data_IF_269629914493
#
_entry.id   IF_269629914493
#
_cell.length_a   1.000
_cell.length_b   1.000
_cell.length_c   1.000
_cell.angle_alpha   90.00
_cell.angle_beta   90.00
_cell.angle_gamma   90.00
#
_symmetry.space_group_name_H-M   'P 1'
#
loop_
_entity.id
_entity.type
_entity.pdbx_description
1 polymer ?
#
# COMPACT_ATOMS: atom_id res chain seq x y z
N UNK A 1 -32.39 18.25 -28.85
CA UNK A 1 -31.35 19.33 -29.56
C UNK A 1 -29.59 18.35 -29.33
N UNK A 2 -29.03 18.15 -29.71
CA UNK A 2 -27.75 17.32 -29.29
C UNK A 2 -27.03 17.74 -28.60
N UNK A 3 -25.89 17.04 -27.38
CA UNK A 3 -25.53 17.68 -26.67
C UNK A 3 -24.47 18.77 -27.38
N UNK A 4 -23.64 19.73 -27.04
CA UNK A 4 -22.47 20.26 -27.49
C UNK A 4 -21.52 19.98 -26.59
N UNK A 5 -20.86 18.76 -27.41
CA UNK A 5 -19.09 18.42 -26.84
C UNK A 5 -18.54 19.96 -26.73
N UNK A 6 -18.06 20.07 -25.53
CA UNK A 6 -17.15 21.31 -25.48
C UNK A 6 -16.42 20.48 -25.34
N UNK A 7 -15.50 20.81 -27.07
CA UNK A 7 -14.24 20.96 -27.08
C UNK A 7 -12.82 21.20 -26.72
N UNK A 8 -12.68 21.44 -25.89
CA UNK A 8 -11.36 22.09 -24.78
C UNK A 8 -11.44 21.00 -23.76
N UNK A 9 -11.78 20.02 -23.26
CA UNK A 9 -10.75 19.24 -22.69
C UNK A 9 -9.61 19.16 -23.05
N UNK A 10 -8.30 19.75 -22.72
CA UNK A 10 -6.72 18.76 -22.96
C UNK A 10 -6.72 17.77 -23.32
N UNK A 11 -6.74 16.71 -24.64
CA UNK A 11 -6.70 15.66 -24.71
C UNK A 11 -5.07 15.37 -24.32
N UNK A 12 -4.72 13.70 -24.56
CA UNK A 12 -5.60 13.01 -23.91
C UNK A 12 -4.61 12.21 -22.68
N UNK A 13 -5.30 10.83 -21.85
CA UNK A 13 -5.00 9.83 -21.41
C UNK A 13 -6.06 10.27 -19.94
N UNK A 14 -6.42 9.28 -19.59
CA UNK A 14 -6.92 9.43 -17.90
C UNK A 14 -7.77 10.41 -17.37
N UNK A 15 -8.78 11.08 -17.93
CA UNK A 15 -9.81 12.31 -17.52
C UNK A 15 -11.00 11.14 -16.90
N UNK A 16 -11.10 12.02 -15.80
CA UNK A 16 -12.63 11.62 -14.68
C UNK A 16 -13.63 13.00 -14.99
N UNK A 17 -14.43 12.05 -15.61
CA UNK A 17 -16.21 13.17 -15.72
C UNK A 17 -16.59 12.98 -14.81
N UNK A 18 -17.35 14.19 -14.44
CA UNK A 18 -18.29 14.07 -13.19
C UNK A 18 -19.72 14.68 -14.03
N UNK A 19 -20.71 14.02 -13.57
CA UNK A 19 -22.05 14.71 -14.27
C UNK A 19 -22.61 15.54 -12.59
N UNK A 20 -22.97 16.57 -12.98
CA UNK A 20 -23.87 18.06 -11.90
C UNK A 20 -24.32 16.94 -11.61
N UNK A 21 -24.73 17.18 -10.07
CA UNK A 21 -26.07 16.31 -9.52
C UNK A 21 -27.07 17.64 -9.11
N UNK A 22 -27.99 18.01 -8.66
CA UNK A 22 -29.00 19.32 -8.13
C UNK A 22 -28.13 19.03 -6.58
N UNK A 23 -28.16 20.66 -6.76
CA UNK A 23 -27.34 20.82 -5.16
C UNK A 23 -25.78 20.69 -5.12
N UNK A 24 -25.24 20.81 -6.66
CA UNK A 24 -24.07 20.61 -6.43
C UNK A 24 -23.42 21.73 -6.60
N UNK A 25 -22.26 22.15 -6.56
CA UNK A 25 -21.45 23.52 -6.39
C UNK A 25 -19.65 23.04 -6.56
N UNK A 26 -19.32 24.30 -7.67
CA UNK A 26 -17.73 24.02 -8.22
C UNK A 26 -16.85 23.26 -6.93
N UNK A 27 -17.43 24.17 -5.51
CA UNK A 27 -16.76 24.12 -3.54
C UNK A 27 -16.74 22.87 -3.55
N UNK A 28 -18.39 21.82 -3.63
CA UNK A 28 -18.59 20.74 -3.47
C UNK A 28 -18.15 19.87 -4.03
N UNK A 29 -17.91 19.88 -5.57
CA UNK A 29 -17.14 19.08 -6.21
C UNK A 29 -15.84 19.07 -5.88
N UNK A 30 -15.10 20.08 -5.85
CA UNK A 30 -13.44 20.10 -5.82
C UNK A 30 -13.23 19.79 -4.48
N UNK A 31 -14.23 20.07 -3.41
CA UNK A 31 -14.12 19.34 -2.08
C UNK A 31 -14.63 17.82 -2.51
N UNK A 32 -15.07 17.39 -2.84
CA UNK A 32 -15.36 15.86 -3.19
C UNK A 32 -14.45 15.20 -3.68
N UNK A 33 -13.60 15.34 -4.76
CA UNK A 33 -12.44 15.23 -5.50
C UNK A 33 -11.29 15.26 -5.11
N UNK A 34 -11.12 15.90 -3.81
CA UNK A 34 -9.71 16.85 -3.06
C UNK A 34 -9.07 17.17 -4.33
N UNK A 35 -9.59 18.21 -4.73
CA UNK A 35 -9.00 19.17 -6.20
C UNK A 35 -8.74 20.62 -5.61
N UNK A 36 -8.22 21.66 -5.66
CA UNK A 36 -8.35 23.06 -5.64
C UNK A 36 -9.37 23.05 -6.94
N UNK A 37 -10.19 24.38 -6.15
CA UNK A 37 -11.38 25.01 -6.52
C UNK A 37 -10.98 25.86 -7.89
N UNK A 38 -9.48 25.79 -7.90
CA UNK A 38 -9.03 27.03 -8.53
C UNK A 38 -8.72 26.00 -9.73
N UNK A 39 -7.75 25.11 -9.88
CA UNK A 39 -7.45 23.98 -10.82
C UNK A 39 -8.48 23.40 -11.33
N UNK A 40 -9.90 23.22 -10.75
CA UNK A 40 -11.31 22.48 -10.94
C UNK A 40 -11.47 23.42 -11.76
N UNK A 41 -11.43 25.13 -12.24
CA UNK A 41 -11.74 26.26 -12.60
C UNK A 41 -10.81 26.20 -14.13
N UNK A 42 -9.86 26.27 -13.41
CA UNK A 42 -8.68 26.24 -14.52
C UNK A 42 -8.79 24.55 -16.03
N UNK A 43 -9.67 23.79 -15.22
CA UNK A 43 -9.68 22.64 -16.46
C UNK A 43 -11.38 22.63 -17.31
N UNK A 44 -11.51 23.92 -16.64
CA UNK A 44 -13.44 24.18 -17.41
C UNK A 44 -13.15 25.31 -17.51
N UNK A 45 -12.47 26.05 -18.23
CA UNK A 45 -12.85 27.36 -18.83
C UNK A 45 -14.00 28.16 -19.00
N UNK A 46 -15.04 27.21 -19.64
CA UNK A 46 -16.32 27.93 -20.03
C UNK A 46 -17.36 27.59 -18.92
N UNK A 47 -17.25 27.06 -18.07
CA UNK A 47 -18.30 26.90 -16.80
C UNK A 47 -18.41 28.67 -16.08
N UNK A 48 -19.69 28.98 -15.71
CA UNK A 48 -19.83 29.89 -14.96
C UNK A 48 -19.82 29.22 -13.70
N UNK A 49 -18.94 29.97 -12.58
CA UNK A 49 -19.05 29.23 -11.21
C UNK A 49 -19.84 29.45 -10.45
N UNK A 50 -21.04 30.55 -10.48
CA UNK A 50 -22.36 30.93 -9.85
C UNK A 50 -23.39 30.18 -10.79
N UNK A 51 -23.53 29.44 -11.65
CA UNK A 51 -23.90 28.64 -12.51
C UNK A 51 -24.02 27.40 -12.77
N UNK A 52 -23.82 26.46 -11.91
CA UNK A 52 -23.81 24.82 -12.09
C UNK A 52 -24.85 24.75 -12.56
N UNK A 53 -25.47 23.83 -13.29
CA UNK A 53 -26.44 23.26 -13.86
C UNK A 53 -26.45 21.94 -13.64
N UNK A 54 -27.58 21.27 -13.09
CA UNK A 54 -27.31 19.58 -13.09
C UNK A 54 -27.30 19.10 -14.75
N UNK A 55 -26.98 17.86 -14.50
CA UNK A 55 -26.61 17.46 -15.77
C UNK A 55 -25.87 17.98 -16.71
N UNK A 56 -25.04 18.71 -16.11
CA UNK A 56 -23.83 19.10 -16.88
C UNK A 56 -22.96 18.34 -16.44
N UNK A 57 -21.50 17.97 -17.66
CA UNK A 57 -20.42 17.29 -17.59
C UNK A 57 -19.19 18.38 -17.69
N UNK A 58 -18.79 17.91 -16.16
CA UNK A 58 -17.51 18.96 -16.19
C UNK A 58 -16.36 17.73 -15.80
N UNK A 59 -14.82 18.79 -16.64
CA UNK A 59 -13.46 17.72 -16.41
C UNK A 59 -13.10 17.83 -14.79
N UNK A 60 -12.99 16.76 -14.18
CA UNK A 60 -12.37 16.41 -12.77
C UNK A 60 -10.73 16.39 -13.31
N UNK A 61 -9.76 17.52 -12.65
CA UNK A 61 -8.48 17.20 -13.25
C UNK A 61 -7.92 15.99 -12.42
N UNK A 62 -7.49 15.28 -12.88
CA UNK A 62 -6.35 14.18 -12.48
C UNK A 62 -5.92 15.01 -11.33
N UNK A 63 -6.33 15.52 -9.81
CA UNK A 63 -4.99 16.00 -8.79
C UNK A 63 -4.15 15.47 -9.81
N UNK A 64 -2.84 15.64 -9.83
CA UNK A 64 -1.43 15.09 -9.52
C UNK A 64 -1.66 14.28 -8.24
N UNK A 65 -1.71 13.35 -8.14
CA UNK A 65 -1.66 12.59 -6.90
C UNK A 65 -0.52 13.55 -6.01
N UNK A 66 -0.68 13.29 -4.68
CA UNK A 66 -0.04 14.50 -4.41
C UNK A 66 1.35 13.49 -4.34
N UNK A 67 2.26 13.99 -5.21
CA UNK A 67 3.75 13.15 -5.68
C UNK A 67 4.06 12.67 -4.74
N UNK A 68 3.85 11.70 -4.41
CA UNK A 68 5.09 10.45 -3.04
C UNK A 68 3.97 11.54 -1.83
N UNK A 69 3.05 10.69 -1.12
CA UNK A 69 2.84 10.87 0.02
C UNK A 69 4.23 10.13 0.65
N UNK A 70 4.59 11.29 1.20
CA UNK A 70 6.06 10.55 1.91
C UNK A 70 6.11 8.88 2.43
N UNK A 71 5.28 8.51 2.69
CA UNK A 71 4.81 6.84 3.60
C UNK A 71 3.86 6.61 2.88
N UNK A 72 3.75 5.70 1.83
CA UNK A 72 2.67 5.27 0.64
C UNK A 72 1.25 5.15 1.17
N UNK A 73 0.42 5.91 1.63
CA UNK A 73 -0.44 6.28 2.17
C UNK A 73 -1.49 5.76 1.47
N UNK A 74 -2.39 4.76 1.81
CA UNK A 74 -3.71 3.87 1.04
C UNK A 74 -4.54 5.18 0.90
N UNK A 75 -5.45 4.84 -0.26
CA UNK A 75 -6.86 5.70 0.04
C UNK A 75 -8.22 5.42 0.46
N UNK A 76 -8.57 5.85 0.81
CA UNK A 76 -9.97 4.89 1.42
C UNK A 76 -10.94 5.93 0.81
N UNK A 77 -12.79 5.19 -0.01
CA UNK A 77 -13.47 5.83 -0.69
C UNK A 77 -14.41 5.98 0.64
N UNK A 78 -15.01 7.13 1.05
CA UNK A 78 -16.13 7.25 2.24
C UNK A 78 -17.17 6.70 1.95
N UNK A 79 -17.77 5.84 2.38
CA UNK A 79 -19.23 4.65 2.05
C UNK A 79 -20.33 5.93 2.74
N UNK A 80 -21.53 5.56 2.25
CA UNK A 80 -22.69 5.64 3.60
C UNK A 80 -22.25 5.66 4.86
N UNK A 81 -23.01 6.37 5.58
CA UNK A 81 -22.84 6.32 7.24
C UNK A 81 -21.20 6.23 7.42
N UNK A 82 -20.64 6.47 6.83
CA UNK A 82 -19.13 6.60 7.41
C UNK A 82 -19.09 7.66 8.13
N UNK A 83 -17.76 7.66 9.18
CA UNK A 83 -17.65 9.51 9.64
C UNK A 83 -15.87 9.02 9.72
N UNK A 84 -15.12 9.89 10.08
CA UNK A 84 -13.58 9.38 10.63
C UNK A 84 -13.91 8.95 11.74
N UNK A 85 -14.45 8.90 12.68
CA UNK A 85 -14.77 8.21 13.63
C UNK A 85 -14.65 6.15 13.31
N UNK A 86 -16.02 6.16 12.64
CA UNK A 86 -16.16 5.12 11.72
C UNK A 86 -14.90 4.21 11.04
N UNK A 87 -14.29 4.81 10.70
CA UNK A 87 -13.69 4.83 9.69
C UNK A 87 -12.01 4.58 10.29
N UNK A 88 -11.81 5.16 11.56
CA UNK A 88 -10.64 4.78 12.23
C UNK A 88 -10.63 3.46 13.24
N UNK A 89 -12.13 3.10 13.22
CA UNK A 89 -12.20 1.99 14.20
C UNK A 89 -12.28 1.44 13.07
N UNK A 90 -13.25 1.10 11.78
CA UNK A 90 -12.65 0.02 11.01
C UNK A 90 -11.33 -0.55 10.50
N UNK A 91 -10.50 0.49 10.59
CA UNK A 91 -8.70 0.06 9.90
C UNK A 91 -8.00 0.34 11.33
N UNK A 92 -8.80 -0.13 12.36
CA UNK A 92 -8.35 0.14 14.13
C UNK A 92 -7.28 1.08 13.75
N UNK A 93 -6.83 2.29 13.35
CA UNK A 93 -6.31 3.21 13.52
C UNK A 93 -6.29 4.50 14.50
N UNK A 94 -5.86 5.66 15.03
CA UNK A 94 -5.70 6.45 15.60
C UNK A 94 -6.93 7.54 14.84
N UNK A 95 -8.00 8.31 15.73
CA UNK A 95 -8.77 9.00 14.93
C UNK A 95 -7.82 10.47 14.84
N UNK A 96 -7.25 10.25 15.54
CA UNK A 96 -6.10 11.34 15.86
C UNK A 96 -4.38 11.55 14.25
N UNK A 97 -4.61 10.39 14.47
CA UNK A 97 -3.71 10.02 13.07
C UNK A 97 -4.53 10.02 11.86
N UNK A 98 -5.56 9.80 11.62
CA UNK A 98 -6.60 9.48 10.59
C UNK A 98 -6.96 11.36 10.31
N UNK A 99 -6.93 12.03 11.06
CA UNK A 99 -7.19 13.42 10.52
C UNK A 99 -6.11 14.24 10.37
N UNK A 100 -5.02 14.00 11.24
CA UNK A 100 -3.10 14.63 10.66
C UNK A 100 -2.73 14.29 9.31
N UNK A 101 -3.19 12.78 8.42
CA UNK A 101 -3.18 12.71 7.60
C UNK A 101 -3.97 13.39 6.48
N UNK A 102 -5.76 14.27 6.99
CA UNK A 102 -6.35 14.78 6.35
C UNK A 102 -6.22 16.12 6.73
N UNK A 103 -5.85 16.57 6.85
CA UNK A 103 -5.82 17.89 7.82
C UNK A 103 -7.08 19.03 7.03
N UNK A 104 -6.80 19.10 5.85
CA UNK A 104 -8.17 20.14 5.22
C UNK A 104 -9.48 19.40 5.20
N UNK A 105 -9.68 18.39 5.43
CA UNK A 105 -10.97 17.67 5.22
C UNK A 105 -11.84 18.01 6.70
N UNK A 106 -13.22 18.38 6.25
CA UNK A 106 -13.94 19.12 8.03
C UNK A 106 -14.23 17.34 7.94
N UNK A 107 -14.05 17.33 9.76
CA UNK A 107 -14.54 16.00 10.13
C UNK A 107 -15.89 15.88 10.73
N UNK A 108 -16.89 16.34 10.14
CA UNK A 108 -18.04 16.71 11.10
C UNK A 108 -19.03 16.49 9.81
N UNK A 109 -18.49 16.73 8.37
CA UNK A 109 -18.96 16.54 7.06
C UNK A 109 -18.35 15.92 5.63
N UNK A 110 -17.87 14.57 5.95
CA UNK A 110 -17.39 13.49 4.95
C UNK A 110 -18.53 13.32 3.59
N UNK A 111 -18.09 13.19 2.47
CA UNK A 111 -19.22 13.22 1.55
C UNK A 111 -18.82 11.71 1.25
N UNK A 112 -20.17 11.13 0.80
CA UNK A 112 -20.15 9.62 0.06
C UNK A 112 -19.48 10.01 -1.04
N UNK A 113 -18.63 9.00 -1.73
CA UNK A 113 -17.53 8.64 -2.05
C UNK A 113 -16.11 9.99 -2.31
N UNK A 114 -16.13 10.36 -1.26
CA UNK A 114 -14.71 11.27 -1.15
C UNK A 114 -13.29 10.51 -0.73
N UNK A 115 -12.77 11.03 -1.42
CA UNK A 115 -11.18 9.93 -1.43
C UNK A 115 -10.41 10.61 0.24
N UNK A 116 -10.28 9.82 1.13
CA UNK A 116 -9.53 10.44 1.89
C UNK A 116 -8.31 9.28 2.52
N UNK A 117 -6.99 9.67 2.94
CA UNK A 117 -6.10 9.17 3.34
C UNK A 117 -6.04 8.56 4.36
N UNK A 118 -5.39 7.37 4.25
CA UNK A 118 -5.33 6.31 5.64
C UNK A 118 -3.60 6.41 5.62
N UNK A 119 -3.37 7.12 7.13
CA UNK A 119 -1.96 7.02 7.07
C UNK A 119 -1.81 5.35 7.52
N UNK A 120 -0.24 5.36 6.30
CA UNK A 120 0.61 4.03 6.75
C UNK A 120 1.22 3.98 7.96
N UNK A 121 0.49 3.57 9.32
CA UNK A 121 1.23 3.65 10.26
C UNK A 121 1.74 2.02 10.73
N UNK A 122 3.45 2.58 10.77
CA UNK A 122 3.83 1.27 10.86
C UNK A 122 4.24 1.22 12.60
N UNK A 123 4.74 -0.32 12.75
CA UNK A 123 5.25 -0.34 14.17
C UNK A 123 6.43 -1.08 13.88
N UNK A 124 7.61 -0.88 14.54
CA UNK A 124 8.84 -1.56 14.59
C UNK A 124 9.03 -3.24 15.23
N UNK A 125 9.54 -4.13 14.51
CA UNK A 125 10.17 -4.84 14.73
C UNK A 125 11.69 -5.15 15.17
N UNK A 126 11.63 -5.87 16.18
CA UNK A 126 13.27 -5.82 16.82
C UNK A 126 13.42 -7.49 17.09
N UNK A 127 14.42 -8.24 16.65
CA UNK A 127 14.66 -9.23 16.91
C UNK A 127 16.15 -9.78 17.31
N UNK A 128 17.06 -9.74 18.37
CA UNK A 128 18.22 -9.89 18.70
C UNK A 128 19.16 -11.09 17.93
N UNK A 129 18.49 -12.17 18.48
CA UNK A 129 18.71 -13.99 18.09
C UNK A 129 18.66 -13.61 16.75
N UNK A 130 18.23 -13.02 15.57
CA UNK A 130 18.40 -12.84 14.01
C UNK A 130 18.87 -11.72 13.86
N UNK A 131 19.32 -10.72 14.96
CA UNK A 131 20.29 -9.56 14.38
C UNK A 131 19.08 -8.86 13.29
N UNK A 132 18.18 -8.67 13.41
CA UNK A 132 17.42 -7.95 12.79
C UNK A 132 16.63 -7.02 12.97
N UNK A 133 15.86 -6.17 12.44
CA UNK A 133 15.27 -4.79 12.78
C UNK A 133 14.32 -4.39 11.70
N UNK A 134 13.05 -4.33 11.19
CA UNK A 134 12.34 -3.69 10.62
C UNK A 134 10.97 -3.25 10.72
N UNK A 135 10.41 -2.55 9.72
CA UNK A 135 8.88 -1.86 9.98
C UNK A 135 8.39 -2.78 9.26
N UNK A 136 6.60 -2.56 9.81
CA UNK A 136 5.56 -3.41 9.46
C UNK A 136 4.10 -2.97 9.55
N UNK A 137 2.93 -2.90 8.91
CA UNK A 137 2.04 -2.80 9.16
C UNK A 137 1.64 -2.71 10.48
N UNK A 138 1.15 -1.66 11.36
CA UNK A 138 0.27 -1.36 12.39
C UNK A 138 -0.40 -2.56 13.03
N UNK A 139 -1.57 -2.78 12.23
CA UNK A 139 -2.61 -3.37 12.24
C UNK A 139 -2.36 -4.78 12.62
N UNK A 140 -0.66 -5.17 12.28
CA UNK A 140 -0.56 -7.00 12.67
C UNK A 140 -0.33 -7.09 14.30
N UNK A 141 -0.71 -8.19 14.34
CA UNK A 141 -0.89 -8.36 15.85
C UNK A 141 0.07 -9.82 16.27
N UNK A 142 0.89 -9.60 17.06
CA UNK A 142 1.51 -10.64 17.50
C UNK A 142 1.37 -11.98 17.97
N UNK A 143 1.54 -12.96 16.89
CA UNK A 143 0.80 -14.72 16.88
C UNK A 143 2.07 -14.99 17.73
N UNK A 144 3.37 -15.15 17.23
CA UNK A 144 4.55 -15.83 18.35
C UNK A 144 5.96 -14.39 18.08
N UNK A 145 6.65 -15.22 18.68
CA UNK A 145 7.89 -14.31 18.75
C UNK A 145 8.70 -14.19 17.04
N UNK A 146 8.58 -14.61 16.44
CA UNK A 146 8.93 -14.60 14.59
C UNK A 146 7.36 -14.13 13.97
N UNK A 147 6.37 -14.38 14.05
CA UNK A 147 5.06 -14.46 13.06
C UNK A 147 4.23 -12.92 13.89
N UNK A 148 3.94 -11.94 13.01
CA UNK A 148 2.80 -10.83 13.06
C UNK A 148 1.79 -11.52 12.20
N UNK A 149 0.39 -11.02 11.79
CA UNK A 149 -0.50 -11.76 11.44
C UNK A 149 -1.36 -10.37 11.40
N UNK A 150 -2.32 -9.98 10.35
CA UNK A 150 -3.26 -9.08 10.30
C UNK A 150 -4.66 -9.11 9.21
N UNK A 151 -5.30 -8.87 9.03
CA UNK A 151 -6.21 -8.83 8.18
C UNK A 151 -5.90 -8.95 6.41
N UNK A 152 -4.85 -7.83 6.28
CA UNK A 152 -4.40 -7.70 4.77
C UNK A 152 -2.87 -8.56 4.69
N UNK A 153 -2.26 -8.82 5.63
CA UNK A 153 -1.22 -9.59 5.07
C UNK A 153 -0.67 -10.23 6.75
N UNK A 154 0.70 -10.63 6.77
CA UNK A 154 1.59 -11.23 7.95
C UNK A 154 3.08 -11.20 7.53
N UNK A 155 4.08 -11.34 8.72
CA UNK A 155 5.04 -11.88 8.64
C UNK A 155 5.77 -12.74 8.93
N UNK A 156 6.34 -13.53 8.68
CA UNK A 156 7.26 -14.57 9.61
C UNK A 156 9.31 -14.53 8.69
N UNK A 157 9.49 -14.72 10.19
CA UNK A 157 11.16 -14.97 9.95
C UNK A 157 11.47 -16.45 10.16
N UNK A 158 12.64 -16.52 9.54
CA UNK A 158 13.39 -17.68 9.97
C UNK A 158 14.70 -17.73 9.24
N UNK A 159 15.29 -18.58 9.63
CA UNK A 159 17.19 -18.41 9.48
C UNK A 159 17.39 -20.34 8.90
N UNK A 160 18.47 -20.03 7.94
CA UNK A 160 18.86 -21.20 7.29
C UNK A 160 20.58 -21.80 7.69
N UNK A 161 20.80 -22.57 7.67
CA UNK A 161 22.43 -23.17 8.04
C UNK A 161 22.83 -23.91 7.09
N UNK A 162 22.39 -23.67 6.20
CA UNK A 162 22.66 -24.38 4.92
C UNK A 162 24.21 -23.44 4.27
N UNK A 163 25.11 -24.11 4.05
CA UNK A 163 26.36 -23.61 3.63
C UNK A 163 25.96 -23.10 1.69
N UNK A 164 24.94 -23.70 0.54
CA UNK A 164 25.03 -23.94 -0.24
C UNK A 164 24.84 -22.63 -0.95
N UNK A 165 25.40 -22.13 -2.06
CA UNK A 165 25.29 -21.27 -2.64
C UNK A 165 23.65 -20.44 -2.44
N UNK A 166 23.57 -19.16 -2.56
CA UNK A 166 22.17 -18.23 -2.33
C UNK A 166 21.65 -18.73 -3.34
N UNK A 167 21.44 -19.14 -4.85
CA UNK A 167 20.71 -19.06 -5.72
C UNK A 167 20.22 -20.84 -5.72
N UNK A 168 20.57 -21.41 -4.97
CA UNK A 168 20.46 -22.93 -4.53
C UNK A 168 19.14 -22.50 -3.83
N UNK A 169 19.73 -22.38 -2.28
CA UNK A 169 18.70 -21.65 -1.01
C UNK A 169 17.58 -21.39 -1.67
N UNK A 170 17.64 -20.06 -2.44
CA UNK A 170 16.93 -19.69 -3.44
C UNK A 170 15.95 -20.75 -4.10
N UNK A 171 15.83 -21.32 -5.02
CA UNK A 171 15.64 -22.71 -5.31
C UNK A 171 15.07 -23.53 -4.45
N UNK A 172 15.63 -23.88 -3.50
CA UNK A 172 15.08 -24.99 -2.26
C UNK A 172 13.81 -24.51 -1.46
N UNK A 173 13.66 -23.32 -1.19
CA UNK A 173 12.72 -22.40 -1.05
C UNK A 173 11.78 -22.51 -1.84
N UNK A 174 11.70 -21.89 -3.14
CA UNK A 174 11.11 -21.60 -3.96
C UNK A 174 9.84 -22.81 -4.62
N UNK A 175 10.93 -24.01 -4.94
CA UNK A 175 10.21 -24.60 -4.84
C UNK A 175 9.99 -25.75 -3.81
N UNK A 176 9.60 -25.62 -2.73
CA UNK A 176 9.67 -26.60 -1.86
C UNK A 176 8.11 -27.54 -2.45
N UNK A 177 7.88 -28.75 -1.66
CA UNK A 177 7.48 -29.72 -2.15
C UNK A 177 5.85 -29.33 -1.62
N UNK A 178 5.25 -28.28 -1.15
CA UNK A 178 4.11 -27.89 -0.85
C UNK A 178 4.09 -26.88 -1.46
N UNK A 179 4.68 -26.56 -2.40
CA UNK A 179 4.25 -25.41 -3.45
C UNK A 179 4.03 -23.73 -3.08
N UNK A 180 4.44 -23.67 -1.65
CA UNK A 180 4.05 -22.08 -1.01
C UNK A 180 4.14 -20.86 -1.69
N UNK A 181 4.65 -21.23 -3.13
CA UNK A 181 5.17 -20.00 -4.39
C UNK A 181 4.32 -20.61 -5.22
N UNK A 182 3.46 -21.61 -5.25
CA UNK A 182 3.14 -21.80 -6.91
C UNK A 182 3.64 -22.98 -7.29
N UNK A 183 3.46 -23.09 -9.22
CA UNK A 183 4.45 -24.14 -9.18
C UNK A 183 5.68 -23.42 -10.09
N UNK A 184 5.21 -22.08 -10.34
CA UNK A 184 6.35 -21.15 -11.28
C UNK A 184 7.04 -20.12 -10.97
N UNK A 185 7.21 -19.88 -9.17
CA UNK A 185 7.67 -18.71 -8.92
C UNK A 185 8.72 -17.61 -9.42
N UNK A 186 8.93 -16.38 -9.65
CA UNK A 186 9.67 -15.87 -9.84
C UNK A 186 10.38 -15.46 -9.08
N UNK A 187 12.16 -15.62 -9.42
CA UNK A 187 13.12 -15.62 -8.36
C UNK A 187 13.83 -14.42 -8.53
N UNK A 188 13.92 -13.33 -8.10
CA UNK A 188 14.57 -12.02 -8.79
C UNK A 188 15.80 -11.98 -7.57
N UNK A 189 16.68 -11.73 -8.38
CA UNK A 189 18.37 -11.48 -7.45
C UNK A 189 17.93 -9.50 -7.23
N UNK A 190 18.61 -9.20 -6.23
CA UNK A 190 18.89 -7.61 -5.49
C UNK A 190 19.69 -7.51 -4.53
N UNK A 191 20.40 -6.32 -4.39
CA UNK A 191 20.87 -6.10 -3.31
C UNK A 191 20.20 -4.93 -2.35
N UNK A 192 20.15 -5.24 -0.96
CA UNK A 192 19.80 -4.49 0.38
C UNK A 192 20.41 -4.28 1.14
N UNK A 193 20.95 -2.84 1.30
CA UNK A 193 21.98 -2.30 2.19
C UNK A 193 23.42 -2.84 1.79
N UNK A 194 23.98 -3.11 0.81
CA UNK A 194 25.07 -3.65 0.32
C UNK A 194 25.42 -5.34 0.40
N UNK A 195 24.26 -5.88 1.08
CA UNK A 195 23.94 -7.31 0.83
C UNK A 195 23.54 -8.83 -0.49
N UNK A 196 23.41 -9.22 -0.79
CA UNK A 196 22.94 -10.30 -1.79
C UNK A 196 21.61 -10.67 -0.98
N UNK A 197 20.70 -10.18 -1.86
CA UNK A 197 19.22 -10.76 -1.73
C UNK A 197 18.70 -11.43 -2.55
N UNK A 198 17.92 -12.22 -2.43
CA UNK A 198 16.63 -12.59 -3.92
C UNK A 198 15.28 -12.47 -3.04
N UNK A 199 14.37 -12.28 -3.85
CA UNK A 199 13.02 -12.21 -3.90
C UNK A 199 12.48 -13.66 -4.71
N UNK A 200 11.42 -13.91 -3.26
CA UNK A 200 10.13 -15.43 -4.49
C UNK A 200 9.03 -14.53 -4.70
N UNK A 201 8.78 -14.54 -5.66
CA UNK A 201 7.28 -14.11 -5.95
C UNK A 201 6.32 -15.08 -6.09
N UNK A 202 5.05 -15.30 -5.77
CA UNK A 202 4.53 -16.49 -5.92
C UNK A 202 3.57 -16.78 -7.65
N UNK A 203 3.98 -17.83 -8.25
CA UNK A 203 2.78 -17.69 -9.64
C UNK A 203 1.19 -17.80 -9.00
N UNK A 204 0.61 -17.67 -10.43
CA UNK A 204 -0.52 -17.67 -10.33
C UNK A 204 -1.54 -18.56 -9.67
N UNK A 205 -0.96 -19.60 -9.63
CA UNK A 205 -1.24 -21.09 -9.38
C UNK A 205 -0.91 -21.21 -7.85
N UNK A 206 -0.60 -20.48 -6.72
CA UNK A 206 -0.62 -20.43 -5.80
C UNK A 206 -1.45 -20.85 -4.66
N UNK A 207 -1.06 -21.84 -4.15
CA UNK A 207 -2.46 -22.47 -3.40
C UNK A 207 -3.38 -21.25 -2.36
N UNK A 208 -4.62 -21.11 -2.24
CA UNK A 208 -5.44 -20.11 -1.57
C UNK A 208 -4.94 -19.82 -0.37
N UNK A 209 -4.48 -21.25 0.33
CA UNK A 209 -4.41 -20.90 2.34
C UNK A 209 -3.10 -20.40 1.89
N UNK A 210 -2.13 -20.32 1.00
CA UNK A 210 -0.67 -19.50 1.08
C UNK A 210 -0.76 -18.19 1.09
N UNK A 211 -2.12 -17.47 0.88
CA UNK A 211 -2.58 -16.05 1.03
C UNK A 211 -1.24 -15.00 0.72
N UNK A 212 -1.14 -15.34 -0.72
CA UNK A 212 -0.01 -14.44 -1.26
C UNK A 212 1.38 -14.51 -0.96
N UNK A 213 1.70 -15.88 -0.27
CA UNK A 213 3.00 -15.74 0.50
C UNK A 213 4.08 -15.55 -0.98
N UNK A 214 5.21 -14.80 -0.14
CA UNK A 214 5.92 -14.41 -0.72
C UNK A 214 7.63 -14.49 -0.15
N UNK A 215 8.45 -14.42 -0.66
CA UNK A 215 10.15 -14.36 0.91
C UNK A 215 10.94 -13.72 -0.22
N UNK A 216 11.80 -13.10 1.02
CA UNK A 216 13.04 -12.27 0.40
C UNK A 216 13.95 -13.31 1.46
N UNK A 217 15.04 -13.89 1.15
CA UNK A 217 16.23 -14.36 1.13
C UNK A 217 17.64 -13.12 1.20
N UNK A 218 17.87 -13.29 2.50
CA UNK A 218 19.51 -12.30 3.14
C UNK A 218 20.57 -13.16 3.19
N UNK A 219 21.59 -12.90 2.85
CA UNK A 219 22.53 -13.23 3.22
C UNK A 219 23.66 -12.97 4.28
N UNK A 220 23.50 -13.35 5.78
CA UNK A 220 24.35 -12.43 6.45
C UNK A 220 26.37 -12.11 5.98
N UNK A 221 26.26 -11.41 6.60
CA UNK A 221 27.72 -10.98 6.58
C UNK A 221 29.06 -12.08 6.76
N UNK A 222 28.00 -12.59 8.15
CA UNK A 222 28.79 -13.62 8.91
C UNK A 222 28.03 -14.21 9.56
N UNK A 223 28.10 -15.67 9.71
CA UNK A 223 27.03 -16.31 10.37
C UNK A 223 26.72 -15.73 11.37
N UNK A 224 25.36 -15.96 12.03
CA UNK A 224 24.54 -15.32 13.08
C UNK A 224 24.29 -17.04 13.75
N UNK A 225 24.80 -17.27 15.00
CA UNK A 225 24.22 -18.07 16.12
C UNK A 225 22.61 -17.93 16.15
N UNK A 226 21.57 -19.14 15.86
CA UNK A 226 20.25 -18.99 15.96
C UNK A 226 19.62 -20.38 16.63
N UNK A 227 19.41 -20.57 18.04
CA UNK A 227 18.60 -21.98 18.06
C UNK A 227 20.21 -23.03 18.26
N UNK A 228 21.35 -22.63 17.99
CA UNK A 228 22.61 -23.72 18.62
C UNK A 228 23.28 -24.13 16.86
N UNK A 229 22.38 -23.20 15.99
CA UNK A 229 22.54 -23.57 14.60
C UNK A 229 23.33 -22.32 13.73
N UNK A 230 24.59 -22.30 13.26
CA UNK A 230 25.25 -21.63 12.78
C UNK A 230 24.24 -20.99 11.54
N UNK A 231 23.95 -19.90 11.17
CA UNK A 231 22.74 -19.47 9.92
C UNK A 231 23.60 -18.54 8.90
N UNK A 232 23.67 -18.85 8.06
CA UNK A 232 24.33 -18.13 7.04
C UNK A 232 23.38 -17.33 6.03
N UNK A 233 21.59 -17.62 6.36
CA UNK A 233 20.43 -16.64 5.88
C UNK A 233 19.31 -16.49 6.75
N UNK A 234 19.39 -15.30 6.12
CA UNK A 234 17.98 -14.79 6.75
C UNK A 234 16.97 -15.22 6.04
N UNK A 235 15.68 -15.41 6.27
CA UNK A 235 14.12 -15.48 5.41
C UNK A 235 13.43 -14.80 6.23
N UNK A 236 12.99 -13.74 5.10
CA UNK A 236 11.47 -13.37 5.84
C UNK A 236 10.30 -13.52 4.85
N UNK A 237 9.10 -14.56 5.65
CA UNK A 237 7.77 -14.59 4.80
C UNK A 237 6.87 -13.75 4.78
N UNK A 238 6.17 -12.89 4.04
CA UNK A 238 5.20 -12.27 4.07
C UNK A 238 4.43 -11.76 2.81
N UNK A 239 3.09 -11.62 2.58
CA UNK A 239 2.61 -11.33 1.39
C UNK A 239 3.19 -10.67 0.46
N UNK A 240 2.95 -10.61 -0.61
CA UNK A 240 3.64 -9.74 -1.79
C UNK A 240 3.59 -8.45 -1.83
N UNK A 241 2.45 -7.88 -1.29
CA UNK A 241 1.70 -7.00 -1.51
C UNK A 241 2.87 -5.79 -0.21
N UNK A 242 2.68 -6.55 0.78
CA UNK A 242 3.99 -5.76 1.63
C UNK A 242 5.33 -6.07 1.55
N UNK A 243 6.12 -7.14 0.91
CA UNK A 243 7.21 -7.35 0.54
C UNK A 243 8.59 -6.68 0.57
N UNK A 244 7.86 -5.18 -0.15
CA UNK A 244 9.29 -4.48 -0.93
C UNK A 244 9.02 -3.64 0.24
N UNK A 245 7.69 -3.38 0.71
CA UNK A 245 7.47 -2.19 2.03
C UNK A 245 8.80 -2.15 3.02
N UNK A 246 8.30 -3.76 3.65
CA UNK A 246 8.86 -4.34 4.75
C UNK A 246 10.54 -4.83 4.37
N UNK A 247 11.06 -4.95 3.00
CA UNK A 247 12.37 -5.17 2.79
C UNK A 247 13.11 -3.81 2.68
N UNK A 248 12.35 -2.45 2.74
CA UNK A 248 13.08 -1.25 2.42
C UNK A 248 13.37 -0.79 3.76
N UNK A 249 13.07 -1.57 4.55
CA UNK A 249 13.50 -0.98 6.38
C UNK A 249 13.96 -1.79 6.98
N UNK A 250 14.34 -2.99 6.27
CA UNK A 250 14.80 -4.03 7.16
C UNK A 250 16.59 -3.43 6.89
N UNK A 251 16.56 -3.73 8.40
CA UNK A 251 18.12 -3.61 9.29
C UNK A 251 18.60 -4.84 9.68
N UNK A 252 20.14 -4.90 9.44
CA UNK A 252 20.70 -6.23 10.04
C UNK A 252 21.93 -5.38 11.08
N UNK A 253 22.42 -6.00 12.19
CA UNK A 253 22.72 -5.14 13.30
C UNK A 253 23.57 -6.50 14.26
#
# INVERSE_FOLDING_TARGET
>A
MPCQHLEHCPAPAEQNWYIVQEGDTLYSISRFYNISLDDLIEVNPNLEPDRLLPELEICIPLAAQPADSPFGATTYTVQRNDTFYSIAKKFKMRLSELLKSNPDLNPDALLIGQIICLPKISSSYSNEAYRVRFSYPYLWSRFDSKRHEGIDGFFQISAISDDAAPEEICKKEAYHKLKPYGTHPTISRTELRGRQAFFIIPSSDQPKEMRGQSAMIVEYSEPVEIEGNNCRYFILRTDKEHLHDIADTLEFF
#
